data_IF_166052072546
#
_entry.id   IF_166052072546
#
_cell.length_a   1.000
_cell.length_b   1.000
_cell.length_c   1.000
_cell.angle_alpha   90.00
_cell.angle_beta   90.00
_cell.angle_gamma   90.00
#
_symmetry.space_group_name_H-M   'P 1'
#
loop_
_entity.id
_entity.type
_entity.pdbx_description
1 polymer ?
#
# COMPACT_ATOMS: atom_id res chain seq x y z
N UNK A 1 20.89 -15.00 -19.99
CA UNK A 1 20.68 -14.68 -21.34
C UNK A 1 18.85 -14.96 -21.23
N UNK A 2 18.80 -16.11 -21.89
CA UNK A 2 17.34 -17.03 -21.84
C UNK A 2 16.56 -16.56 -20.62
N UNK A 3 17.08 -16.88 -19.53
CA UNK A 3 16.82 -16.40 -18.74
C UNK A 3 15.53 -15.21 -17.81
N UNK A 4 16.61 -14.24 -17.95
CA UNK A 4 16.86 -13.02 -18.17
C UNK A 4 15.70 -12.46 -18.95
N UNK A 5 15.81 -12.89 -20.12
CA UNK A 5 14.64 -12.64 -21.16
C UNK A 5 13.03 -12.69 -20.72
N UNK A 6 13.18 -14.41 -20.23
CA UNK A 6 12.11 -15.09 -19.61
C UNK A 6 11.47 -13.94 -18.34
N UNK A 7 12.38 -13.85 -17.71
CA UNK A 7 11.49 -13.25 -16.69
C UNK A 7 11.05 -11.52 -17.22
N UNK A 8 11.98 -10.78 -18.05
CA UNK A 8 11.70 -9.52 -18.64
C UNK A 8 9.99 -9.91 -18.89
N UNK A 9 10.25 -10.33 -20.17
CA UNK A 9 9.05 -10.87 -21.16
C UNK A 9 7.63 -10.83 -20.31
N UNK A 10 8.26 -11.63 -19.06
CA UNK A 10 6.80 -12.17 -18.08
C UNK A 10 6.11 -10.89 -17.66
N UNK A 11 7.36 -10.03 -16.93
CA UNK A 11 6.64 -8.95 -16.11
C UNK A 11 6.05 -7.85 -16.99
N UNK A 12 7.03 -7.48 -18.24
CA UNK A 12 6.08 -6.75 -19.51
C UNK A 12 4.84 -7.17 -19.55
N UNK A 13 4.62 -8.27 -19.68
CA UNK A 13 3.45 -9.29 -20.04
C UNK A 13 1.64 -8.83 -18.69
N UNK A 14 2.69 -9.03 -18.11
CA UNK A 14 1.71 -9.07 -16.21
C UNK A 14 1.60 -7.02 -16.69
N UNK A 15 2.44 -6.64 -16.67
CA UNK A 15 2.41 -5.05 -16.35
C UNK A 15 0.96 -4.40 -17.87
N UNK A 16 0.99 -5.00 -18.75
CA UNK A 16 0.16 -4.70 -19.78
C UNK A 16 -0.49 -5.49 -19.46
N UNK A 17 -1.02 -6.39 -18.93
CA UNK A 17 -2.48 -6.92 -18.16
C UNK A 17 -2.97 -6.07 -16.80
N UNK A 18 -2.21 -5.20 -16.29
CA UNK A 18 -2.47 -4.29 -15.71
C UNK A 18 -3.58 -3.04 -16.33
N UNK A 19 -2.76 -2.62 -17.31
CA UNK A 19 -3.05 -1.25 -17.82
C UNK A 19 -4.35 -1.71 -18.52
N UNK A 20 -4.19 -3.41 -19.54
CA UNK A 20 -5.89 -3.63 -20.24
C UNK A 20 -7.04 -3.48 -19.26
N UNK A 21 -6.93 -3.96 -18.00
CA UNK A 21 -7.97 -4.27 -17.29
C UNK A 21 -8.63 -3.05 -16.54
N UNK A 22 -7.19 -2.32 -16.04
CA UNK A 22 -8.05 -0.94 -15.64
C UNK A 22 -8.04 -0.05 -16.84
N UNK A 23 -8.50 0.11 -17.70
CA UNK A 23 -8.74 1.10 -19.10
C UNK A 23 -10.48 0.24 -18.74
N UNK A 24 -10.19 -1.34 -19.28
CA UNK A 24 -11.41 -1.97 -19.28
C UNK A 24 -12.67 -1.63 -18.31
N UNK A 25 -12.35 -1.46 -16.91
CA UNK A 25 -12.53 -0.73 -15.66
C UNK A 25 -13.05 0.44 -15.65
N UNK A 26 -12.19 1.40 -15.97
CA UNK A 26 -12.46 2.51 -16.17
C UNK A 26 -13.50 2.66 -17.47
N UNK A 27 -13.51 2.29 -18.36
CA UNK A 27 -14.27 2.52 -19.40
C UNK A 27 -16.09 1.77 -19.03
N UNK A 28 -16.04 0.88 -18.34
CA UNK A 28 -17.28 0.07 -17.91
C UNK A 28 -17.56 1.11 -16.33
N UNK A 29 -16.70 1.93 -15.98
CA UNK A 29 -17.48 2.95 -14.62
C UNK A 29 -17.66 4.05 -15.49
N UNK A 30 -17.63 4.60 -16.66
CA UNK A 30 -18.07 5.99 -17.85
C UNK A 30 -19.65 5.30 -18.12
N UNK A 31 -19.32 4.04 -18.24
CA UNK A 31 -21.07 3.45 -18.96
C UNK A 31 -22.17 3.23 -17.62
N UNK A 32 -21.29 2.95 -16.58
CA UNK A 32 -22.47 2.80 -15.29
C UNK A 32 -23.25 4.22 -14.73
N UNK A 33 -24.17 4.00 -14.34
CA UNK A 33 -25.07 5.07 -13.59
C UNK A 33 -24.91 5.14 -12.19
N UNK A 34 -23.87 5.11 -11.79
CA UNK A 34 -23.50 4.64 -10.58
C UNK A 34 -22.95 5.93 -9.72
N UNK A 35 -23.46 5.92 -8.65
CA UNK A 35 -22.91 7.44 -7.30
C UNK A 35 -21.43 7.24 -6.73
N UNK A 36 -20.77 7.91 -7.11
CA UNK A 36 -19.59 8.04 -6.18
C UNK A 36 -19.04 9.06 -5.93
N UNK A 37 -17.93 9.13 -4.64
CA UNK A 37 -17.35 10.73 -3.90
C UNK A 37 -16.01 10.09 -3.76
N UNK A 38 -15.11 11.71 -3.72
CA UNK A 38 -13.68 11.24 -3.62
C UNK A 38 -13.87 12.75 -2.71
N UNK A 39 -12.42 12.63 -1.74
CA UNK A 39 -11.96 13.58 -1.10
C UNK A 39 -12.08 14.83 -1.56
N UNK A 40 -11.35 15.10 -2.79
CA UNK A 40 -10.92 16.49 -3.09
C UNK A 40 -11.80 16.61 -4.45
N UNK A 41 -12.50 15.38 -4.57
CA UNK A 41 -13.67 15.35 -6.26
C UNK A 41 -14.81 14.68 -5.76
N UNK A 42 -15.72 15.64 -5.55
CA UNK A 42 -17.10 15.36 -4.73
C UNK A 42 -18.03 14.19 -5.78
N UNK A 43 -17.42 14.76 -6.98
CA UNK A 43 -18.82 13.87 -8.13
C UNK A 43 -16.91 13.39 -8.92
N UNK A 44 -16.57 11.76 -8.76
CA UNK A 44 -15.29 11.74 -9.49
C UNK A 44 -15.61 11.39 -10.77
N UNK A 45 -15.51 11.49 -11.72
CA UNK A 45 -15.61 11.25 -13.15
C UNK A 45 -14.87 10.33 -13.60
N UNK A 46 -14.29 9.40 -15.16
CA UNK A 46 -14.04 8.92 -15.63
C UNK A 46 -12.34 8.93 -15.54
N UNK A 47 -11.86 9.96 -15.71
CA UNK A 47 -10.78 11.00 -16.08
C UNK A 47 -10.43 11.19 -13.97
N UNK A 48 -10.70 11.04 -13.20
CA UNK A 48 -10.83 10.88 -12.28
C UNK A 48 -9.84 9.47 -11.64
N UNK A 49 -10.73 8.28 -11.92
CA UNK A 49 -10.77 7.37 -11.78
C UNK A 49 -9.22 7.05 -12.47
N UNK A 50 -9.43 7.05 -13.83
CA UNK A 50 -8.13 6.63 -14.26
C UNK A 50 -6.70 7.57 -13.79
N UNK A 51 -6.93 8.72 -13.58
CA UNK A 51 -6.01 9.16 -12.72
C UNK A 51 -5.19 8.46 -11.30
N UNK A 52 -6.45 7.86 -10.46
CA UNK A 52 -6.26 7.30 -9.69
C UNK A 52 -6.07 5.53 -9.23
N UNK A 53 -5.96 5.36 -10.57
CA UNK A 53 -5.85 3.43 -10.98
C UNK A 53 -4.48 3.88 -12.12
N UNK A 54 -3.97 4.44 -12.55
CA UNK A 54 -2.53 4.57 -13.61
C UNK A 54 -1.50 5.27 -12.91
N UNK A 55 -1.84 5.96 -11.46
CA UNK A 55 -0.68 6.73 -11.27
C UNK A 55 0.54 5.32 -10.35
N UNK A 56 1.48 5.31 -11.00
CA UNK A 56 2.37 4.58 -11.05
C UNK A 56 3.82 5.37 -10.59
N UNK A 57 3.78 6.70 -10.54
CA UNK A 57 4.88 7.36 -10.45
C UNK A 57 5.47 8.33 -8.96
N UNK A 58 6.48 7.90 -8.87
CA UNK A 58 7.09 8.96 -7.75
C UNK A 58 7.21 10.26 -8.25
N UNK A 59 6.59 10.62 -7.34
CA UNK A 59 6.50 12.43 -6.91
C UNK A 59 7.60 12.93 -6.84
N UNK A 60 8.22 14.18 -6.57
CA UNK A 60 9.33 14.61 -6.70
C UNK A 60 9.10 15.02 -4.85
N UNK A 61 9.99 14.94 -3.97
CA UNK A 61 10.48 14.68 -2.93
C UNK A 61 9.70 13.76 -2.08
N UNK A 62 9.02 12.91 -3.02
CA UNK A 62 9.02 11.68 -2.12
C UNK A 62 9.08 10.67 -0.99
N UNK A 63 8.79 10.71 0.01
CA UNK A 63 9.23 9.12 0.57
C UNK A 63 9.00 7.96 0.09
N UNK A 64 10.10 7.48 -0.43
CA UNK A 64 10.02 6.23 -1.63
C UNK A 64 9.16 5.25 -0.87
N UNK A 65 9.37 5.22 0.63
CA UNK A 65 8.06 4.25 1.13
C UNK A 65 6.80 4.67 1.23
N UNK A 66 6.23 5.75 0.51
CA UNK A 66 4.78 6.28 0.88
C UNK A 66 4.65 6.02 -0.46
N UNK A 67 3.27 5.76 -0.51
CA UNK A 67 2.45 5.46 -1.92
C UNK A 67 1.14 6.91 -1.93
N UNK A 68 0.83 7.36 -3.46
CA UNK A 68 -0.19 8.59 -3.20
C UNK A 68 -1.34 7.52 -2.49
N UNK A 69 -2.54 8.24 -1.99
CA UNK A 69 -3.41 7.57 -1.96
C UNK A 69 -4.33 8.76 -2.94
N UNK A 70 -5.45 8.11 -3.44
CA UNK A 70 -6.54 8.58 -3.34
C UNK A 70 -7.93 7.53 -2.90
N UNK A 71 -8.55 9.12 -2.36
CA UNK A 71 -9.72 8.03 -1.36
C UNK A 71 -10.92 8.49 -2.02
N UNK A 72 -11.58 7.53 -2.23
CA UNK A 72 -12.77 7.58 -2.53
C UNK A 72 -13.88 6.65 -2.35
N UNK A 73 -15.05 6.77 -2.56
CA UNK A 73 -16.29 5.16 -2.61
C UNK A 73 -16.79 5.53 -4.03
N UNK A 74 -17.11 4.34 -4.68
CA UNK A 74 -17.19 3.52 -5.88
C UNK A 74 -19.07 3.02 -5.68
N UNK A 75 -20.14 2.98 -6.15
CA UNK A 75 -20.60 1.89 -5.73
C UNK A 75 -20.70 1.11 -7.24
N UNK A 76 -20.85 0.11 -6.14
CA UNK A 76 -20.67 -0.66 -7.60
C UNK A 76 -21.09 -1.98 -7.77
N UNK A 77 -22.39 -2.32 -9.29
CA UNK A 77 -23.05 -3.71 -9.25
C UNK A 77 -22.06 -4.40 -9.76
N UNK A 78 -22.77 -5.93 -10.09
CA UNK A 78 -22.04 -7.21 -10.71
C UNK A 78 -20.79 -7.11 -11.24
N UNK A 79 -20.88 -6.24 -12.80
CA UNK A 79 -20.36 -6.26 -13.65
C UNK A 79 -18.51 -5.04 -13.19
N UNK A 80 -19.27 -4.24 -11.91
CA UNK A 80 -18.18 -3.60 -12.26
C UNK A 80 -17.04 -4.03 -11.30
N UNK A 81 -17.80 -4.50 -9.92
CA UNK A 81 -17.06 -5.62 -9.19
C UNK A 81 -16.23 -6.65 -9.90
N UNK A 82 -16.69 -7.05 -10.98
CA UNK A 82 -16.27 -8.23 -12.03
C UNK A 82 -14.69 -8.09 -12.16
N UNK A 83 -15.13 -6.49 -13.31
CA UNK A 83 -14.31 -5.70 -13.77
C UNK A 83 -12.88 -5.41 -12.30
N UNK A 84 -13.11 -4.85 -11.61
CA UNK A 84 -12.46 -4.52 -10.13
C UNK A 84 -11.61 -6.01 -10.14
N UNK A 85 -12.28 -6.99 -9.74
CA UNK A 85 -11.67 -8.38 -9.41
C UNK A 85 -10.34 -8.77 -10.48
N UNK A 86 -11.16 -8.26 -11.88
CA UNK A 86 -10.04 -8.81 -13.16
C UNK A 86 -8.94 -7.82 -12.79
N UNK A 87 -9.13 -6.73 -12.48
CA UNK A 87 -7.53 -5.53 -12.21
C UNK A 87 -6.59 -6.09 -10.86
N UNK A 88 -7.53 -6.33 -9.92
CA UNK A 88 -6.96 -7.17 -8.87
C UNK A 88 -6.10 -8.45 -9.32
N UNK A 89 -6.75 -9.42 -10.01
CA UNK A 89 -6.11 -10.77 -10.51
C UNK A 89 -4.64 -10.20 -11.33
N UNK A 90 -4.74 -9.53 -12.27
CA UNK A 90 -3.55 -8.70 -13.15
C UNK A 90 -2.57 -8.08 -12.03
N UNK A 91 -2.80 -7.84 -11.06
CA UNK A 91 -2.05 -7.12 -10.03
C UNK A 91 -1.47 -7.95 -8.83
N UNK A 92 -1.83 -9.10 -8.69
CA UNK A 92 -1.37 -10.48 -7.93
C UNK A 92 -0.53 -11.05 -9.11
N UNK A 93 -0.73 -11.31 -9.91
CA UNK A 93 0.03 -11.89 -11.66
C UNK A 93 1.83 -11.13 -11.46
N UNK A 94 1.29 -9.62 -11.38
CA UNK A 94 2.52 -9.22 -11.78
C UNK A 94 3.12 -9.27 -10.00
N UNK A 95 2.25 -8.83 -8.76
CA UNK A 95 3.25 -8.96 -7.62
C UNK A 95 3.76 -10.21 -7.46
N UNK A 96 3.47 -11.32 -7.92
CA UNK A 96 4.26 -12.71 -8.00
C UNK A 96 5.20 -12.96 -8.96
N UNK A 97 5.28 -12.37 -10.23
CA UNK A 97 6.57 -12.21 -11.14
C UNK A 97 7.46 -10.98 -10.40
N UNK A 98 6.70 -10.03 -10.15
CA UNK A 98 7.84 -9.20 -9.30
C UNK A 98 8.65 -9.68 -8.17
N UNK A 99 8.01 -10.88 -7.33
CA UNK A 99 8.67 -11.76 -5.90
C UNK A 99 9.52 -12.45 -6.60
N UNK A 100 9.28 -12.99 -7.61
CA UNK A 100 10.15 -14.38 -8.43
C UNK A 100 11.35 -13.55 -8.65
N UNK A 101 11.14 -12.21 -9.58
CA UNK A 101 12.74 -11.56 -10.38
C UNK A 101 13.71 -10.95 -9.12
N UNK A 102 12.81 -10.41 -7.89
CA UNK A 102 13.24 -10.56 -6.45
C UNK A 102 14.38 -11.13 -5.42
N UNK A 103 13.87 -12.54 -6.05
CA UNK A 103 14.63 -14.00 -5.44
C UNK A 103 15.53 -14.14 -6.46
N UNK A 104 15.64 -14.56 -7.96
CA UNK A 104 16.44 -15.38 -8.37
C UNK A 104 17.28 -14.20 -9.13
N UNK A 105 16.52 -13.20 -9.13
CA UNK A 105 17.52 -11.91 -10.42
C UNK A 105 17.19 -10.58 -10.08
N UNK A 106 17.70 -10.59 -8.96
CA UNK A 106 17.52 -8.83 -8.56
C UNK A 106 18.43 -7.81 -8.63
N UNK A 107 19.24 -8.01 -9.71
CA UNK A 107 20.29 -6.95 -10.12
C UNK A 107 19.06 -6.74 -11.64
N UNK A 108 18.17 -7.49 -12.42
CA UNK A 108 17.31 -7.06 -13.37
C UNK A 108 16.21 -5.80 -13.07
N UNK A 109 16.14 -5.28 -11.50
CA UNK A 109 14.88 -4.44 -10.88
C UNK A 109 15.57 -3.22 -11.66
N UNK A 110 16.25 -2.39 -11.99
CA UNK A 110 16.50 -1.28 -12.81
C UNK A 110 16.42 -1.49 -13.86
N UNK A 111 16.56 -2.17 -14.44
CA UNK A 111 16.22 -2.58 -15.88
C UNK A 111 15.06 -2.50 -16.05
N UNK A 112 13.75 -3.33 -15.81
CA UNK A 112 12.66 -3.46 -15.79
C UNK A 112 11.47 -2.08 -15.79
N UNK A 113 12.65 -1.21 -14.52
CA UNK A 113 11.69 0.18 -14.39
C UNK A 113 11.71 1.25 -15.10
N UNK A 114 12.96 0.87 -16.12
CA UNK A 114 13.12 1.42 -17.25
C UNK A 114 12.09 1.23 -18.73
N UNK A 115 11.74 -0.19 -18.52
CA UNK A 115 11.22 -0.68 -19.71
C UNK A 115 9.95 -0.63 -19.68
N UNK A 116 9.18 -0.88 -18.46
CA UNK A 116 7.45 -0.71 -18.39
C UNK A 116 6.81 0.41 -18.55
N UNK A 117 7.51 1.88 -18.44
CA UNK A 117 7.04 2.80 -18.90
C UNK A 117 7.32 3.13 -20.19
N UNK A 118 7.97 2.95 -20.87
CA UNK A 118 8.19 2.71 -22.54
C UNK A 118 7.37 2.01 -23.66
N UNK A 119 6.56 1.22 -22.70
CA UNK A 119 5.35 0.06 -23.52
C UNK A 119 4.48 0.95 -23.38
N UNK A 120 4.19 1.97 -22.18
CA UNK A 120 2.51 2.58 -22.26
C UNK A 120 3.37 4.10 -22.36
N UNK A 121 3.33 5.01 -23.56
CA UNK A 121 3.82 5.84 -23.68
C UNK A 121 3.01 7.00 -22.92
N UNK A 122 1.65 6.61 -23.21
CA UNK A 122 0.52 7.75 -22.51
C UNK A 122 0.24 7.76 -21.22
N UNK A 123 0.59 6.48 -20.20
CA UNK A 123 0.76 6.57 -19.04
C UNK A 123 2.55 7.49 -18.71
N UNK A 124 3.23 7.93 -19.81
CA UNK A 124 4.55 8.20 -19.41
C UNK A 124 4.18 10.05 -19.54
N UNK A 125 3.17 10.60 -21.06
CA UNK A 125 3.09 12.03 -21.39
C UNK A 125 2.78 12.82 -20.33
N UNK A 126 2.05 11.98 -18.91
CA UNK A 126 1.85 13.00 -17.57
C UNK A 126 2.97 13.53 -17.14
N UNK A 127 4.17 12.93 -17.32
CA UNK A 127 5.44 13.50 -16.38
C UNK A 127 6.25 14.76 -16.71
N UNK A 128 5.35 15.58 -16.38
CA UNK A 128 6.37 16.94 -16.67
C UNK A 128 7.70 17.19 -16.40
N UNK A 129 8.81 16.99 -17.16
CA UNK A 129 9.73 17.75 -17.20
C UNK A 129 10.81 17.77 -16.34
N UNK A 130 10.91 16.97 -14.96
CA UNK A 130 11.81 16.98 -14.13
C UNK A 130 12.52 15.14 -14.16
N UNK A 131 12.96 14.91 -14.81
CA UNK A 131 13.84 13.88 -14.82
C UNK A 131 13.23 12.81 -14.96
N UNK A 132 13.43 11.50 -15.72
CA UNK A 132 13.04 10.47 -16.27
C UNK A 132 11.98 9.74 -15.10
N UNK A 133 10.60 9.61 -15.01
CA UNK A 133 9.72 9.28 -13.77
C UNK A 133 10.27 7.67 -13.35
N UNK A 134 10.30 7.54 -12.20
CA UNK A 134 11.02 6.27 -10.96
C UNK A 134 9.51 5.63 -11.27
N UNK A 135 9.42 4.62 -11.98
CA UNK A 135 8.33 3.72 -11.66
C UNK A 135 8.52 3.14 -10.01
N UNK A 136 7.24 3.97 -9.40
CA UNK A 136 6.67 3.03 -7.77
C UNK A 136 6.47 1.88 -8.48
N UNK A 137 7.06 0.53 -8.06
CA UNK A 137 6.60 -0.94 -8.06
C UNK A 137 5.51 -0.88 -7.32
N UNK A 138 5.37 -0.82 -5.95
CA UNK A 138 4.34 -0.94 -5.20
C UNK A 138 2.88 -0.25 -6.15
N UNK A 139 2.83 0.86 -6.44
CA UNK A 139 1.77 1.40 -6.55
C UNK A 139 1.16 1.04 -8.29
N UNK A 140 1.81 0.19 -8.95
CA UNK A 140 1.51 -0.89 -9.76
C UNK A 140 1.09 -1.90 -9.36
N UNK A 141 0.74 -2.65 -8.05
CA UNK A 141 0.22 -3.68 -7.73
C UNK A 141 -0.59 -3.89 -6.41
N UNK A 142 -0.51 -2.69 -5.98
CA UNK A 142 -1.95 -2.19 -4.79
C UNK A 142 -3.10 -2.97 -5.01
N UNK A 143 -3.76 -3.61 -4.12
CA UNK A 143 -5.02 -3.81 -4.65
C UNK A 143 -5.94 -2.51 -4.68
N UNK A 144 -7.20 -2.69 -5.47
CA UNK A 144 -8.41 -1.98 -5.36
C UNK A 144 -9.72 -2.42 -3.62
N UNK A 145 -9.30 -1.54 -3.09
CA UNK A 145 -10.35 -2.34 -2.18
C UNK A 145 -11.75 -2.57 -2.17
N UNK A 146 -12.12 -3.41 -2.04
CA UNK A 146 -13.73 -3.79 -2.20
C UNK A 146 -14.02 -3.80 -0.84
N UNK A 147 -15.78 -3.80 -0.65
CA UNK A 147 -15.98 -4.10 0.53
C UNK A 147 -16.86 -5.60 0.34
N UNK A 148 -16.92 -6.35 1.18
CA UNK A 148 -16.95 -7.85 1.59
C UNK A 148 -18.59 -8.23 0.94
N UNK A 149 -19.36 -7.43 1.02
CA UNK A 149 -20.92 -7.18 1.15
C UNK A 149 -21.58 -5.85 1.14
N UNK A 150 -22.59 -5.77 1.18
CA UNK A 150 -23.34 -4.25 1.00
C UNK A 150 -23.39 -3.79 2.47
N UNK A 151 -22.91 -2.71 2.09
CA UNK A 151 -22.51 -1.86 3.84
C UNK A 151 -23.52 -0.67 4.00
N UNK A 152 -24.53 -0.64 5.16
CA UNK A 152 -25.31 0.29 5.71
C UNK A 152 -24.69 1.80 5.28
N UNK A 153 -23.39 1.53 6.12
CA UNK A 153 -22.58 3.10 6.21
C UNK A 153 -20.85 2.77 6.17
N UNK A 154 -20.00 3.71 6.04
CA UNK A 154 -18.91 3.98 5.96
C UNK A 154 -18.07 4.76 6.81
N UNK A 155 -17.43 4.59 7.89
CA UNK A 155 -16.60 5.70 8.34
C UNK A 155 -15.23 5.82 8.10
N UNK A 156 -14.79 6.90 7.41
CA UNK A 156 -13.18 7.05 7.04
C UNK A 156 -12.52 8.19 8.25
N UNK A 157 -11.31 7.56 8.21
CA UNK A 157 -10.83 8.35 9.29
C UNK A 157 -9.28 8.06 8.92
N UNK A 158 -8.27 9.08 9.09
CA UNK A 158 -6.77 9.20 9.15
C UNK A 158 -6.05 8.25 10.75
N UNK A 159 -5.37 7.43 9.86
CA UNK A 159 -4.93 6.61 10.85
C UNK A 159 -3.50 6.70 11.22
N UNK A 160 -2.68 7.61 12.00
CA UNK A 160 -1.40 7.84 12.21
C UNK A 160 -0.54 7.07 12.84
N UNK A 161 -1.20 6.31 13.53
CA UNK A 161 -0.22 5.37 14.68
C UNK A 161 0.09 3.83 14.32
N UNK A 162 -0.03 4.05 12.86
CA UNK A 162 0.67 3.14 12.20
C UNK A 162 2.22 2.22 12.61
N UNK A 163 2.37 1.04 13.09
CA UNK A 163 3.76 0.44 13.38
C UNK A 163 3.87 -0.73 12.24
N UNK A 164 4.99 -0.60 11.61
CA UNK A 164 5.38 -2.46 11.35
C UNK A 164 6.38 -2.56 12.35
N UNK A 165 6.18 -3.77 13.36
CA UNK A 165 6.94 -4.45 14.16
C UNK A 165 7.64 -5.88 14.10
N UNK A 166 8.48 -6.03 13.71
CA UNK A 166 9.82 -7.22 13.24
C UNK A 166 9.69 -7.55 14.59
N UNK A 167 9.97 -8.91 14.87
CA UNK A 167 10.79 -9.70 16.09
C UNK A 167 11.69 -10.14 15.27
N UNK A 168 12.85 -9.75 16.25
CA UNK A 168 14.31 -10.18 16.03
C UNK A 168 15.11 -11.08 17.44
N UNK A 169 15.28 -11.91 17.16
CA UNK A 169 16.47 -12.02 18.49
C UNK A 169 17.64 -11.40 18.24
N UNK A 170 18.76 -11.76 19.58
CA UNK A 170 19.88 -10.84 19.53
C UNK A 170 20.67 -11.33 18.80
N UNK A 171 21.21 -12.48 18.29
CA UNK A 171 21.65 -12.51 16.77
C UNK A 171 21.63 -12.07 15.96
N UNK A 172 20.38 -11.56 15.52
CA UNK A 172 19.97 -10.94 14.64
C UNK A 172 19.92 -9.45 14.60
N UNK A 173 20.18 -8.93 15.70
CA UNK A 173 20.51 -7.83 15.42
C UNK A 173 21.82 -7.34 15.64
N UNK A 174 22.83 -8.46 16.00
CA UNK A 174 24.19 -8.30 16.00
C UNK A 174 24.24 -8.93 15.01
N UNK A 175 23.72 -9.55 13.76
CA UNK A 175 24.38 -9.15 12.44
C UNK A 175 24.06 -8.13 11.66
N UNK A 176 23.20 -7.67 11.94
CA UNK A 176 22.56 -6.38 11.64
C UNK A 176 23.59 -5.11 11.76
N UNK A 177 24.06 -5.33 13.04
CA UNK A 177 24.99 -4.09 13.55
C UNK A 177 26.62 -4.60 12.71
N UNK A 178 26.87 -5.89 12.52
CA UNK A 178 28.03 -5.81 12.11
C UNK A 178 28.32 -5.57 10.68
N UNK A 179 26.53 -5.74 9.68
CA UNK A 179 26.65 -5.27 8.70
C UNK A 179 26.84 -3.98 8.66
N UNK A 180 26.44 -2.98 9.32
CA UNK A 180 26.91 -1.57 9.52
C UNK A 180 28.56 -1.58 9.54
N UNK A 181 28.95 0.11 8.66
CA UNK A 181 30.24 0.22 9.10
C UNK A 181 31.15 0.12 10.15
N UNK A 182 31.42 -1.23 10.61
CA UNK A 182 32.04 -1.72 11.70
C UNK A 182 33.25 -0.60 12.51
N UNK A 183 34.00 0.07 11.43
CA UNK A 183 35.03 0.47 12.30
C UNK A 183 33.98 2.57 13.62
N UNK A 184 33.10 2.36 13.19
CA UNK A 184 32.70 3.61 13.90
C UNK A 184 32.68 2.77 15.44
N UNK A 185 33.13 4.36 16.44
CA UNK A 185 32.38 3.77 17.76
C UNK A 185 31.27 3.96 18.56
N UNK A 186 30.71 4.19 17.30
CA UNK A 186 29.45 4.21 17.73
C UNK A 186 28.71 2.58 17.76
N UNK A 187 29.14 1.78 16.60
CA UNK A 187 28.52 0.69 16.40
C UNK A 187 29.26 -0.06 17.78
N UNK A 188 30.61 0.35 18.01
CA UNK A 188 30.99 -0.59 19.30
C UNK A 188 29.75 -0.54 20.41
N UNK A 189 29.96 0.83 21.04
CA UNK A 189 28.32 0.84 21.68
C UNK A 189 27.36 0.17 21.92
N UNK A 190 27.02 0.10 20.86
CA UNK A 190 25.33 -0.28 20.72
C UNK A 190 25.65 -1.79 20.43
N UNK A 191 26.88 -2.71 20.47
CA UNK A 191 27.37 -3.87 20.91
C UNK A 191 27.39 -4.12 22.10
N UNK A 192 27.94 -3.56 23.11
CA UNK A 192 27.81 -3.23 24.69
C UNK A 192 26.43 -3.40 24.40
N UNK A 193 25.73 -2.11 24.72
CA UNK A 193 24.50 -2.12 25.29
C UNK A 193 23.94 -3.66 24.36
N UNK A 194 24.01 -4.15 23.36
CA UNK A 194 23.39 -5.17 23.11
C UNK A 194 23.37 -6.62 23.86
N UNK A 195 25.06 -6.39 24.55
CA UNK A 195 25.43 -7.78 25.85
C UNK A 195 25.08 -7.68 26.81
N UNK A 196 24.30 -6.52 27.11
CA UNK A 196 23.51 -6.17 28.93
C UNK A 196 22.30 -7.24 28.25
N UNK A 197 21.19 -7.66 27.53
CA UNK A 197 20.23 -8.67 27.20
C UNK A 197 21.00 -10.10 26.92
N UNK A 198 19.73 -11.16 27.86
CA UNK A 198 20.01 -12.39 27.49
C UNK A 198 20.01 -12.43 25.69
N UNK A 199 21.27 -13.67 25.67
CA UNK A 199 21.19 -14.05 23.89
C UNK A 199 19.09 -14.46 23.58
N UNK A 200 18.85 -14.88 24.48
CA UNK A 200 17.24 -15.16 24.22
C UNK A 200 16.19 -14.52 24.14
N UNK A 201 16.59 -13.09 24.62
CA UNK A 201 15.53 -11.94 24.69
C UNK A 201 14.84 -11.78 23.49
N UNK A 202 13.43 -11.84 22.94
CA UNK A 202 12.84 -11.67 22.12
C UNK A 202 13.27 -9.92 22.23
N UNK A 203 13.70 -9.13 20.44
CA UNK A 203 13.64 -8.05 20.10
C UNK A 203 12.60 -7.29 19.11
N UNK A 204 12.23 -6.21 19.17
CA UNK A 204 11.27 -5.59 18.22
C UNK A 204 12.40 -4.57 17.72
N UNK A 205 12.21 -4.80 16.30
CA UNK A 205 12.13 -4.01 15.53
C UNK A 205 10.62 -3.23 14.78
N UNK A 206 11.23 -1.44 15.27
CA UNK A 206 9.89 -0.77 14.96
C UNK A 206 10.05 0.42 14.29
N UNK A 207 9.08 0.19 12.90
CA UNK A 207 9.05 1.23 11.75
C UNK A 207 7.94 1.89 12.30
N UNK A 208 7.48 3.66 12.50
CA UNK A 208 6.49 4.42 12.42
C UNK A 208 6.36 4.64 10.77
N UNK A 209 4.73 3.91 10.53
CA UNK A 209 4.17 3.73 8.94
C UNK A 209 3.76 5.31 8.75
N UNK A 210 3.61 5.35 7.46
CA UNK A 210 3.11 6.69 6.66
C UNK A 210 1.74 6.96 7.35
N UNK A 211 1.13 8.23 7.57
CA UNK A 211 -1.00 7.67 7.73
C UNK A 211 -1.28 7.39 7.16
N UNK A 212 -2.27 6.80 6.97
CA UNK A 212 -3.30 5.98 5.85
C UNK A 212 -4.43 6.26 6.11
N UNK A 213 -5.43 6.62 5.18
CA UNK A 213 -7.07 6.20 5.21
C UNK A 213 -7.32 4.78 5.50
N UNK A 214 -8.00 4.99 6.74
CA UNK A 214 -9.18 3.93 6.80
C UNK A 214 -10.59 4.32 6.96
N UNK A 215 -11.21 2.91 5.97
CA UNK A 215 -12.53 2.92 6.30
C UNK A 215 -13.18 1.82 7.01
N UNK A 216 -14.01 2.14 8.20
CA UNK A 216 -15.05 0.94 9.21
C UNK A 216 -16.02 0.76 8.19
N UNK A 217 -16.10 -0.27 7.87
CA UNK A 217 -17.32 -0.74 7.31
C UNK A 217 -18.65 -1.17 8.12
N UNK A 218 -19.39 -0.75 8.26
CA UNK A 218 -20.98 -1.81 8.91
C UNK A 218 -21.69 -2.66 8.13
N UNK A 219 -22.05 -3.84 7.72
CA UNK A 219 -22.87 -4.33 7.03
C UNK A 219 -24.30 -4.36 7.07
N UNK A 220 -25.04 -4.27 6.12
CA UNK A 220 -26.22 -4.18 6.26
C UNK A 220 -26.68 -5.74 7.00
N UNK A 221 -26.16 -6.66 6.43
CA UNK A 221 -26.37 -8.47 6.87
C UNK A 221 -25.11 -8.92 7.60
N UNK A 222 -24.94 -9.32 8.46
CA UNK A 222 -23.68 -9.96 8.94
C UNK A 222 -22.91 -10.96 7.50
N UNK A 223 -21.59 -10.73 7.88
CA UNK A 223 -21.03 -11.25 6.81
C UNK A 223 -20.95 -12.67 7.32
N UNK A 224 -20.55 -14.11 6.61
CA UNK A 224 -20.56 -15.26 7.07
C UNK A 224 -20.06 -15.57 7.99
N UNK A 225 -19.04 -15.02 8.31
CA UNK A 225 -18.27 -15.14 9.80
C UNK A 225 -19.02 -14.44 11.18
N UNK A 226 -20.00 -14.11 10.74
CA UNK A 226 -20.53 -13.46 11.69
C UNK A 226 -20.54 -11.91 12.29
N UNK A 227 -20.02 -11.35 11.42
CA UNK A 227 -19.23 -9.71 11.89
C UNK A 227 -19.87 -9.07 11.45
N UNK A 228 -20.36 -8.02 11.69
CA UNK A 228 -21.62 -7.06 11.49
C UNK A 228 -20.60 -5.43 10.95
N UNK A 229 -19.14 -6.04 10.99
CA UNK A 229 -18.26 -4.65 11.01
C UNK A 229 -16.73 -5.12 10.53
N UNK A 230 -16.38 -4.37 9.60
CA UNK A 230 -14.57 -4.17 9.57
C UNK A 230 -13.89 -3.45 8.83
N UNK A 231 -12.79 -3.07 9.60
CA UNK A 231 -11.70 -1.98 9.10
C UNK A 231 -10.74 -2.22 8.42
N UNK A 232 -10.73 -1.76 7.60
CA UNK A 232 -9.44 -1.45 6.52
C UNK A 232 -8.74 -0.71 6.04
N UNK A 233 -7.69 -0.49 5.35
CA UNK A 233 -6.76 0.39 4.96
C UNK A 233 -7.23 0.62 3.09
N UNK A 234 -7.45 2.21 2.94
CA UNK A 234 -8.29 2.22 1.29
C UNK A 234 -7.35 3.65 0.81
N UNK A 235 -6.36 2.70 -0.15
CA UNK A 235 -4.95 3.39 -0.09
C UNK A 235 -5.63 4.06 -1.61
N UNK A 236 -6.59 3.31 -2.25
CA UNK A 236 -7.64 3.60 -3.37
C UNK A 236 -8.85 3.68 -3.12
N UNK A 237 -9.66 4.17 -4.60
CA UNK A 237 -11.19 4.75 -4.14
C UNK A 237 -11.99 2.79 -3.79
N UNK A 238 -12.62 2.96 -2.43
CA UNK A 238 -13.22 1.86 -1.92
C UNK A 238 -14.53 1.49 -2.86
N UNK A 239 -14.70 0.59 -3.73
CA UNK A 239 -15.65 0.17 -4.55
C UNK A 239 -16.60 -0.81 -3.61
N UNK A 240 -18.01 -0.35 -3.69
CA UNK A 240 -18.88 -1.08 -1.88
C UNK A 240 -20.15 -1.71 -3.09
N UNK A 241 -20.43 -3.30 -2.99
CA UNK A 241 -21.45 -3.62 -3.54
C UNK A 241 -22.58 -2.95 -3.37
N UNK A 242 -23.23 -1.92 -4.28
CA UNK A 242 -24.69 -1.37 -4.45
C UNK A 242 -25.59 -2.44 -5.62
N UNK A 243 -26.90 -2.59 -5.11
CA UNK A 243 -28.40 -2.75 -6.02
C UNK A 243 -28.59 -1.54 -6.49
N UNK A 244 -28.84 -0.10 -6.14
CA UNK A 244 -29.24 0.66 -6.35
C UNK A 244 -28.48 1.91 -6.92
N UNK A 245 -27.09 1.27 -7.15
CA UNK A 245 -26.45 2.39 -7.11
C UNK A 245 -26.08 3.49 -6.75
N UNK A 246 -26.45 3.50 -5.29
CA UNK A 246 -26.13 4.43 -4.61
C UNK A 246 -24.77 4.25 -3.43
N UNK A 247 -24.49 5.09 -2.88
CA UNK A 247 -23.49 5.13 -2.01
C UNK A 247 -24.12 5.33 -0.08
N UNK A 248 -23.66 3.95 0.63
CA UNK A 248 -23.79 4.20 1.83
C UNK A 248 -23.78 5.53 2.94
N UNK A 249 -24.75 5.41 3.93
CA UNK A 249 -23.99 7.12 4.72
C UNK A 249 -22.76 6.97 4.64
N UNK A 250 -21.83 8.01 4.98
CA UNK A 250 -20.19 8.59 5.31
C UNK A 250 -20.27 9.18 5.54
N UNK A 251 -19.15 9.65 6.24
CA UNK A 251 -18.43 10.83 6.52
C UNK A 251 -17.42 11.22 5.81
N UNK A 252 -17.15 12.71 6.09
CA UNK A 252 -16.25 13.60 5.23
C UNK A 252 -14.94 13.55 6.24
N UNK A 253 -13.89 12.82 6.00
CA UNK A 253 -12.97 13.03 6.79
C UNK A 253 -12.14 14.29 6.47
N UNK A 254 -11.09 14.79 7.67
CA UNK A 254 -10.11 15.83 7.24
C UNK A 254 -9.72 15.92 5.93
N UNK A 255 -9.23 16.64 4.82
CA UNK A 255 -8.25 16.26 3.97
C UNK A 255 -6.87 15.58 3.98
N UNK A 256 -6.60 16.19 5.19
CA UNK A 256 -5.26 15.75 5.35
C UNK A 256 -5.50 15.28 6.59
N UNK A 257 -3.82 14.30 7.06
CA UNK A 257 -3.63 13.37 8.08
C UNK A 257 -3.39 14.35 9.25
N UNK A 258 -4.21 14.04 10.70
CA UNK A 258 -3.83 15.07 11.71
C UNK A 258 -2.31 14.67 11.69
N UNK A 259 -1.77 16.38 12.53
CA UNK A 259 0.11 16.58 13.06
C UNK A 259 -0.11 15.61 14.30
N UNK A 260 -1.07 15.87 14.84
CA UNK A 260 -1.13 15.02 16.71
C UNK A 260 -2.23 14.01 16.77
N UNK A 261 -1.44 13.13 17.07
CA UNK A 261 -2.24 11.82 17.42
C UNK A 261 -3.00 12.18 18.65
N UNK A 262 -4.26 12.08 18.34
CA UNK A 262 -5.43 12.35 18.96
C UNK A 262 -5.89 10.97 20.42
N UNK A 263 -5.88 10.09 19.45
CA UNK A 263 -6.69 8.69 20.40
C UNK A 263 -5.43 8.29 21.40
N UNK A 264 -6.00 7.99 22.66
CA UNK A 264 -5.48 7.33 23.48
C UNK A 264 -4.42 6.24 23.35
N UNK A 265 -3.01 6.08 24.32
CA UNK A 265 -2.05 5.16 23.78
C UNK A 265 -3.08 3.69 24.22
N UNK A 266 -2.64 2.47 23.11
CA UNK A 266 -3.58 1.33 23.54
C UNK A 266 -2.81 0.74 24.33
N UNK A 267 -3.61 -0.08 25.61
CA UNK A 267 -3.52 -0.48 26.68
C UNK A 267 -2.64 -1.87 27.03
N UNK A 268 -3.09 -2.23 25.00
CA UNK A 268 -1.87 -3.81 25.04
C UNK A 268 -0.89 -3.16 24.94
N UNK A 269 -0.12 -2.03 24.45
CA UNK A 269 1.31 -1.76 24.17
C UNK A 269 2.63 -2.67 24.97
N UNK A 270 2.95 -3.84 24.19
CA UNK A 270 3.82 -4.76 24.88
C UNK A 270 5.48 -4.19 24.89
N UNK A 271 5.70 -2.85 24.09
CA UNK A 271 6.83 -2.35 24.03
C UNK A 271 7.19 -1.41 25.16
N UNK A 272 8.66 -1.42 25.05
CA UNK A 272 9.07 0.16 26.14
C UNK A 272 9.00 0.95 25.37
N UNK A 273 8.81 2.38 25.82
CA UNK A 273 8.41 3.45 25.34
C UNK A 273 9.77 4.18 24.34
N UNK A 274 10.69 3.70 25.12
CA UNK A 274 12.38 4.28 24.54
C UNK A 274 12.88 3.62 23.75
N UNK A 275 13.70 3.48 22.72
CA UNK A 275 14.54 2.58 21.98
C UNK A 275 15.41 1.92 22.94
N UNK A 276 15.80 0.78 23.08
CA UNK A 276 16.86 -0.18 23.53
C UNK A 276 17.99 0.63 22.75
N UNK A 277 17.94 0.57 21.39
CA UNK A 277 18.99 0.56 20.18
C UNK A 277 18.21 1.88 19.29
N UNK A 278 18.26 3.33 19.60
CA UNK A 278 17.96 4.04 18.82
C UNK A 278 18.24 4.47 17.56
N UNK A 279 19.47 3.88 16.88
CA UNK A 279 20.14 3.95 15.53
C UNK A 279 19.10 2.64 14.66
N UNK A 280 19.00 2.06 15.15
CA UNK A 280 18.39 0.68 14.71
C UNK A 280 16.96 0.54 14.75
N UNK A 281 16.55 1.45 15.81
CA UNK A 281 14.87 1.76 16.29
C UNK A 281 14.27 0.59 17.16
N UNK A 282 15.17 -0.21 17.82
CA UNK A 282 15.41 -1.32 18.05
C UNK A 282 14.62 -0.97 19.80
N UNK A 283 13.51 -2.31 20.20
CA UNK A 283 12.72 -2.25 21.32
C UNK A 283 12.70 -3.69 22.10
N UNK A 284 12.37 -3.42 23.50
CA UNK A 284 12.70 -4.29 24.39
C UNK A 284 11.15 -4.60 23.90
N UNK A 285 10.91 -6.27 24.59
CA UNK A 285 9.22 -6.34 25.30
C UNK A 285 9.44 -5.76 26.78
N UNK A 286 8.08 -5.50 27.02
CA UNK A 286 7.40 -5.58 28.75
C UNK A 286 7.23 -6.77 28.88
#
# INVERSE_FOLDING_TARGET
MAHQYRYLSAIEKAFDQIVTATHQLINQYSNDQTHAWALHSPRPDAAWLETALLDYWYEEGQDGRSTRPYIGMIAAGPDLLEAVAAVNAAKSVFSQVLAEIKREEKALIPELKGSLPARHPALASNLSGAGLARLNLKQCWRHIPVADAPVERVHLSWYTSGRSIKRLTVAAVEQKLMSMNTDSQHVEILMKTLASVPSREPLAQVQTLAPTMRANLFFIDPLRDGRDRRAMNVPLPLFIPSIDGRLPLHNQPTPFPPESRTRKVRSDEKLEEEPFLPSLRIYRYR
#
